data_IF_309649328724
#
_entry.id   IF_309649328724
#
_cell.length_a   1.000
_cell.length_b   1.000
_cell.length_c   1.000
_cell.angle_alpha   90.00
_cell.angle_beta   90.00
_cell.angle_gamma   90.00
#
_symmetry.space_group_name_H-M   'P 1'
#
loop_
_entity.id
_entity.type
_entity.pdbx_description
1 polymer ?
#
# COMPACT_ATOMS: atom_id res chain seq x y z
N UNK A 1 -4.26 -35.58 22.14
CA UNK A 1 -2.72 -35.22 22.82
C UNK A 1 -1.76 -35.98 22.50
N UNK A 2 -1.01 -35.56 21.50
CA UNK A 2 0.01 -33.88 21.76
C UNK A 2 0.52 -33.83 19.82
N UNK A 3 0.32 -32.08 19.78
CA UNK A 3 1.33 -31.61 20.62
C UNK A 3 2.21 -31.73 20.36
N UNK A 4 3.18 -31.11 19.30
CA UNK A 4 4.51 -30.98 19.46
C UNK A 4 4.53 -30.11 18.31
N UNK A 5 4.86 -28.73 18.96
CA UNK A 5 5.33 -27.08 18.29
C UNK A 5 6.53 -27.14 18.28
N UNK A 6 7.18 -27.34 16.84
CA UNK A 6 8.67 -27.00 16.33
C UNK A 6 8.50 -25.51 16.30
N UNK A 7 9.03 -24.60 17.12
CA UNK A 7 9.68 -23.38 17.15
C UNK A 7 11.07 -23.04 16.41
N UNK A 8 11.25 -23.67 15.30
CA UNK A 8 12.77 -23.33 14.32
C UNK A 8 12.76 -22.24 14.43
N UNK A 9 13.62 -21.90 15.52
CA UNK A 9 14.62 -20.62 15.48
C UNK A 9 15.64 -20.15 15.02
N UNK A 10 15.43 -19.72 13.23
CA UNK A 10 16.46 -19.49 12.74
C UNK A 10 16.90 -18.25 12.48
N UNK A 11 17.25 -17.45 13.01
CA UNK A 11 18.05 -15.95 12.74
C UNK A 11 19.23 -16.46 11.81
N UNK A 12 19.09 -16.34 10.88
CA UNK A 12 19.77 -15.73 9.48
C UNK A 12 19.58 -14.67 9.42
N UNK A 13 20.78 -13.82 10.33
CA UNK A 13 20.60 -12.80 9.64
C UNK A 13 21.92 -12.53 8.81
N UNK A 14 21.65 -12.02 8.00
CA UNK A 14 22.09 -11.71 6.67
C UNK A 14 21.63 -10.66 6.04
N UNK A 15 21.59 -9.35 5.90
CA UNK A 15 21.60 -8.27 5.85
C UNK A 15 20.45 -7.16 6.54
N UNK A 16 19.96 -7.18 7.50
CA UNK A 16 19.54 -5.87 8.02
C UNK A 16 19.82 -4.73 8.04
N UNK A 17 21.22 -4.51 7.15
CA UNK A 17 21.04 -3.03 6.66
C UNK A 17 20.81 -2.05 5.06
N UNK A 18 19.48 -3.37 4.77
CA UNK A 18 18.55 -3.08 3.56
C UNK A 18 17.64 -2.85 3.76
N UNK A 19 16.96 -2.63 4.96
CA UNK A 19 15.07 -3.01 5.45
C UNK A 19 14.94 -1.82 6.27
N UNK A 20 14.44 -0.08 5.19
CA UNK A 20 13.54 0.64 6.27
C UNK A 20 12.24 0.29 6.93
N UNK A 21 11.58 -0.73 6.02
CA UNK A 21 10.08 -0.85 7.27
C UNK A 21 10.17 -1.68 8.08
N UNK A 22 9.70 -1.97 9.37
CA UNK A 22 9.44 -3.08 10.40
C UNK A 22 8.49 -4.23 9.79
N UNK A 23 9.35 -5.32 9.90
CA UNK A 23 9.12 -6.44 9.39
C UNK A 23 7.84 -6.77 10.36
N UNK A 24 7.65 -6.81 11.42
CA UNK A 24 6.46 -7.05 12.26
C UNK A 24 5.12 -6.34 11.84
N UNK A 25 4.90 -5.03 11.49
CA UNK A 25 4.30 -3.98 11.26
C UNK A 25 3.87 -4.95 9.90
N UNK A 26 4.45 -5.08 8.71
CA UNK A 26 4.04 -5.52 7.42
C UNK A 26 3.56 -7.08 7.66
N UNK A 27 4.26 -7.84 8.64
CA UNK A 27 3.44 -8.91 8.85
C UNK A 27 2.43 -9.35 9.40
N UNK A 28 1.74 -8.22 10.30
CA UNK A 28 0.89 -7.67 10.99
C UNK A 28 -0.44 -7.20 10.04
N UNK A 29 0.02 -6.36 9.07
CA UNK A 29 -0.90 -6.14 7.95
C UNK A 29 -1.30 -7.31 6.93
N UNK A 30 -0.43 -8.05 6.47
CA UNK A 30 -0.40 -9.12 5.97
C UNK A 30 -1.72 -9.96 6.03
N UNK A 31 -1.57 -10.20 7.59
CA UNK A 31 -2.61 -11.22 8.63
C UNK A 31 -4.05 -10.44 9.08
N UNK A 32 -3.56 -9.36 8.53
CA UNK A 32 -5.53 -8.52 8.63
C UNK A 32 -6.41 -9.07 7.76
N UNK A 33 -5.97 -9.86 6.30
CA UNK A 33 -6.75 -10.69 5.71
C UNK A 33 -7.17 -11.72 6.14
N UNK A 34 -8.48 -12.30 6.48
CA UNK A 34 -8.95 -13.44 7.42
C UNK A 34 -8.62 -14.76 6.44
N UNK A 35 -8.30 -14.58 5.19
CA UNK A 35 -7.77 -16.01 4.55
C UNK A 35 -6.08 -16.51 4.85
N UNK A 36 -5.18 -15.38 5.20
CA UNK A 36 -4.05 -15.24 5.61
C UNK A 36 -3.52 -16.27 6.93
N UNK A 37 -3.73 -17.51 7.10
CA UNK A 37 -3.11 -18.11 8.20
C UNK A 37 -1.44 -17.95 8.79
N UNK A 38 -0.61 -18.51 8.22
CA UNK A 38 0.48 -18.60 7.86
C UNK A 38 1.22 -17.65 7.00
N UNK A 39 2.69 -16.99 6.46
CA UNK A 39 3.60 -15.95 6.21
C UNK A 39 4.72 -16.70 5.68
N UNK A 40 5.81 -17.09 5.00
CA UNK A 40 7.04 -17.63 4.49
C UNK A 40 7.60 -16.23 4.69
N UNK A 41 8.95 -16.13 5.83
CA UNK A 41 9.99 -15.35 5.98
C UNK A 41 10.64 -14.81 4.91
N UNK A 42 11.01 -15.33 3.07
CA UNK A 42 11.10 -14.60 2.54
C UNK A 42 9.98 -13.97 1.16
N UNK A 43 8.76 -14.44 1.51
CA UNK A 43 7.95 -13.78 0.98
C UNK A 43 7.45 -12.46 2.12
N UNK A 44 7.28 -12.15 3.14
CA UNK A 44 7.42 -11.37 4.26
C UNK A 44 8.73 -10.00 3.99
N UNK A 45 9.80 -10.71 3.67
CA UNK A 45 10.86 -9.85 3.01
C UNK A 45 10.73 -9.78 1.74
N UNK A 46 10.39 -10.06 0.73
CA UNK A 46 9.88 -9.27 -0.40
C UNK A 46 8.91 -8.41 -0.35
N UNK A 47 7.61 -8.51 0.19
CA UNK A 47 6.55 -7.66 0.41
C UNK A 47 7.20 -6.63 1.17
N UNK A 48 8.20 -6.62 2.20
CA UNK A 48 8.57 -5.21 2.80
C UNK A 48 9.49 -4.69 1.86
N UNK A 49 10.33 -5.11 0.90
CA UNK A 49 10.85 -3.99 0.25
C UNK A 49 9.95 -4.13 -0.92
N UNK A 50 9.05 -4.25 -1.58
CA UNK A 50 8.38 -3.74 -2.29
C UNK A 50 7.78 -2.77 -2.28
N UNK A 51 7.31 -2.80 -0.64
CA UNK A 51 6.54 -1.61 -0.34
C UNK A 51 7.19 -0.22 0.04
N UNK A 52 8.90 -0.63 0.22
CA UNK A 52 9.77 0.24 -0.09
C UNK A 52 9.60 1.00 -1.49
N UNK A 53 9.83 0.46 -2.25
CA UNK A 53 9.55 0.54 -3.54
C UNK A 53 9.07 1.08 -3.92
N UNK A 54 7.75 0.58 -3.63
CA UNK A 54 6.22 1.04 -3.78
C UNK A 54 5.83 2.91 -3.27
N UNK A 55 6.12 2.90 -1.68
CA UNK A 55 6.12 4.03 -1.54
C UNK A 55 7.04 5.47 -2.14
N UNK A 56 8.22 5.04 -2.60
CA UNK A 56 9.22 5.54 -2.80
C UNK A 56 8.95 6.31 -4.75
N UNK A 57 8.05 4.97 -5.38
CA UNK A 57 7.45 5.02 -6.63
C UNK A 57 6.94 6.22 -6.91
N UNK A 58 5.39 5.68 -6.32
CA UNK A 58 4.05 6.74 -5.59
C UNK A 58 4.48 8.17 -5.78
N UNK A 59 5.42 8.47 -4.61
CA UNK A 59 6.07 9.47 -4.43
C UNK A 59 6.30 10.28 -5.01
N UNK A 60 7.30 10.21 -5.77
CA UNK A 60 7.87 10.27 -7.42
C UNK A 60 6.79 10.69 -8.24
N UNK A 61 6.55 9.43 -8.93
CA UNK A 61 5.55 9.56 -9.79
C UNK A 61 4.28 10.79 -9.69
N UNK A 62 3.70 11.35 -8.39
CA UNK A 62 2.79 12.04 -7.93
C UNK A 62 3.76 13.44 -8.22
N UNK A 63 4.89 13.08 -7.40
CA UNK A 63 5.42 15.01 -7.44
C UNK A 63 6.04 14.99 -8.77
N UNK A 64 6.06 14.00 -9.91
CA UNK A 64 6.57 15.07 -11.11
C UNK A 64 4.99 14.98 -12.06
N UNK A 65 4.37 14.49 -12.15
CA UNK A 65 2.95 14.36 -12.70
C UNK A 65 1.79 15.69 -12.15
N UNK A 66 2.48 15.84 -10.85
CA UNK A 66 1.35 16.95 -10.53
C UNK A 66 2.10 18.32 -10.24
N UNK A 67 1.80 19.53 -9.67
CA UNK A 67 2.41 20.32 -9.46
C UNK A 67 3.56 20.70 -8.59
N UNK A 68 4.14 19.61 -8.25
CA UNK A 68 5.45 19.40 -7.66
C UNK A 68 6.52 19.67 -8.08
N UNK A 69 6.44 19.56 -9.45
CA UNK A 69 7.64 20.09 -10.48
C UNK A 69 8.00 21.63 -9.84
N UNK A 70 6.37 22.66 -9.82
CA UNK A 70 6.71 24.16 -10.51
C UNK A 70 7.10 24.56 -8.52
N UNK A 71 5.83 24.03 -7.79
CA UNK A 71 5.91 24.14 -5.82
C UNK A 71 6.86 23.59 -5.32
N UNK A 72 7.59 22.56 -5.79
CA UNK A 72 8.38 21.48 -4.80
C UNK A 72 7.58 21.31 -3.48
N UNK A 73 6.73 20.84 -3.68
CA UNK A 73 5.63 20.38 -2.69
C UNK A 73 4.99 19.21 -2.99
N UNK A 74 4.81 18.26 -2.49
CA UNK A 74 3.71 17.30 -2.89
C UNK A 74 2.68 17.44 -1.90
N UNK A 75 1.43 17.46 -2.89
CA UNK A 75 0.04 17.58 -2.15
C UNK A 75 -0.64 16.41 -2.54
N UNK A 76 -1.41 16.19 -1.43
CA UNK A 76 -2.83 15.01 -1.64
C UNK A 76 -3.36 15.18 -3.19
N UNK A 77 -3.70 16.15 -3.32
CA UNK A 77 -4.11 16.22 -4.66
C UNK A 77 -3.10 15.64 -5.89
N UNK A 78 -2.11 16.04 -6.02
CA UNK A 78 -0.94 15.47 -6.95
C UNK A 78 -1.19 13.95 -7.01
N UNK A 79 -1.42 13.15 -5.42
CA UNK A 79 -1.11 11.60 -5.35
C UNK A 79 -2.48 11.08 -5.93
N UNK A 80 -3.75 11.84 -5.77
CA UNK A 80 -4.95 11.38 -5.97
C UNK A 80 -5.31 11.47 -7.75
N UNK A 81 -4.73 12.27 -8.14
CA UNK A 81 -4.79 12.50 -9.42
C UNK A 81 -3.77 11.52 -10.44
N UNK A 82 -2.93 11.33 -9.47
CA UNK A 82 -1.56 10.56 -10.38
C UNK A 82 -2.44 8.72 -9.97
N UNK A 83 -2.83 8.51 -8.84
CA UNK A 83 -3.59 7.61 -8.60
C UNK A 83 -4.84 7.26 -9.75
N UNK A 84 -5.66 8.38 -9.77
CA UNK A 84 -6.50 8.04 -11.08
C UNK A 84 -5.93 7.91 -12.52
N UNK A 85 -5.42 8.72 -12.79
CA UNK A 85 -4.47 8.70 -14.45
C UNK A 85 -3.72 7.79 -14.38
N UNK A 86 -3.56 6.48 -13.36
CA UNK A 86 -2.29 5.46 -13.96
C UNK A 86 -2.55 3.64 -13.48
N UNK A 87 -2.80 3.58 -14.68
CA UNK A 87 -3.49 2.00 -14.21
C UNK A 87 -2.99 1.31 -13.52
N UNK A 88 -1.87 0.96 -13.08
CA UNK A 88 -0.79 0.61 -12.21
C UNK A 88 -1.13 0.65 -10.90
N UNK A 89 -1.82 1.86 -10.48
CA UNK A 89 -2.64 2.23 -9.45
C UNK A 89 -3.91 1.91 -9.32
N UNK A 90 -4.73 1.82 -9.99
CA UNK A 90 -5.97 1.76 -10.65
C UNK A 90 -6.44 0.83 -8.49
N UNK A 91 -5.82 -0.02 -7.77
CA UNK A 91 -5.92 -0.64 -6.68
C UNK A 91 -6.07 0.30 -5.63
N UNK A 92 -5.55 1.12 -5.41
CA UNK A 92 -5.62 2.23 -4.74
C UNK A 92 -6.80 3.46 -4.84
N UNK A 93 -7.41 3.33 -5.80
CA UNK A 93 -8.61 3.91 -6.54
C UNK A 93 -9.88 3.41 -5.67
N UNK A 94 -10.40 3.89 -4.66
CA UNK A 94 -11.52 3.58 -3.57
C UNK A 94 -12.90 3.36 -4.36
N UNK A 95 -12.92 3.12 -5.97
CA UNK A 95 -13.79 2.56 -7.19
C UNK A 95 -13.34 1.00 -6.71
N UNK A 96 -13.75 0.40 -5.37
CA UNK A 96 -14.61 -0.83 -5.11
C UNK A 96 -15.17 -1.15 -6.91
N UNK A 97 -14.36 -2.30 -7.48
CA UNK A 97 -15.27 -2.92 -8.32
C UNK A 97 -16.69 -3.48 -7.88
N UNK A 98 -17.46 -3.24 -7.18
CA UNK A 98 -18.65 -3.60 -6.61
C UNK A 98 -19.54 -2.43 -6.69
N UNK A 99 -19.44 -1.63 -7.62
CA UNK A 99 -20.20 -0.42 -8.53
C UNK A 99 -20.78 -0.31 -10.04
N UNK A 100 -20.56 -1.99 -10.41
CA UNK A 100 -20.97 -1.64 -12.29
C UNK A 100 -22.40 -1.91 -12.50
N UNK A 101 -23.06 -0.70 -12.03
CA UNK A 101 -24.14 -0.25 -13.02
C UNK A 101 -24.70 1.09 -11.84
N UNK A 102 -25.02 2.24 -12.77
CA UNK A 102 -25.50 3.54 -12.22
C UNK A 102 -25.41 4.24 -11.03
N UNK A 103 -24.92 5.49 -10.94
CA UNK A 103 -26.15 6.63 -11.29
C UNK A 103 -24.29 7.92 -11.07
N UNK A 104 -24.67 8.53 -12.17
CA UNK A 104 -24.30 10.42 -12.48
C UNK A 104 -24.16 11.26 -11.31
N UNK A 105 -23.08 11.51 -11.14
CA UNK A 105 -22.88 13.10 -10.53
C UNK A 105 -23.96 13.54 -9.68
N UNK A 106 -23.58 13.79 -8.60
CA UNK A 106 -24.33 14.92 -7.28
C UNK A 106 -23.27 15.99 -7.17
N UNK A 107 -23.28 17.09 -7.18
CA UNK A 107 -22.61 18.37 -7.21
C UNK A 107 -23.13 18.75 -5.72
N UNK A 108 -21.90 19.03 -5.09
CA UNK A 108 -21.77 19.97 -3.83
C UNK A 108 -22.23 21.29 -3.87
N UNK A 109 -23.54 21.18 -3.53
CA UNK A 109 -24.21 22.47 -3.27
C UNK A 109 -25.57 22.46 -3.22
N UNK A 110 -25.34 22.10 -1.49
CA UNK A 110 -26.81 22.98 -0.79
C UNK A 110 -26.23 23.54 0.34
N UNK A 111 -25.97 24.80 0.83
CA UNK A 111 -26.36 25.71 1.87
C UNK A 111 -27.69 25.59 2.58
N UNK A 112 -27.38 25.05 3.98
CA UNK A 112 -29.02 25.28 4.58
C UNK A 112 -27.97 26.35 5.68
N UNK A 113 -28.62 27.83 5.54
CA UNK A 113 -28.80 28.75 6.58
C UNK A 113 -30.29 27.90 7.97
#
# INVERSE_FOLDING_TARGET
MSGDNAEDNVNHASNSKGISLPMTRVKLIMKSSPDVSSINQEALLITTKATELFVQYLALSSFNNGSGKDNKTLLYSDLANTVEGTETFQFLTGNNYCCHHHVTYIPFSLSIQ
#
